data_IF_075068985469
#
_entry.id   IF_075068985469
#
_cell.length_a   1.000
_cell.length_b   1.000
_cell.length_c   1.000
_cell.angle_alpha   90.00
_cell.angle_beta   90.00
_cell.angle_gamma   90.00
#
_symmetry.space_group_name_H-M   'P 1'
#
loop_
_entity.id
_entity.type
_entity.pdbx_description
1 polymer ?
#
# COMPACT_ATOMS: atom_id res chain seq x y z
N UNK A 1 -29.35 -39.02 -10.43
CA UNK A 1 -29.67 -37.07 -9.95
C UNK A 1 -29.12 -37.60 -8.02
N UNK A 2 -29.39 -38.56 -7.32
CA UNK A 2 -29.29 -38.67 -5.98
C UNK A 2 -27.72 -38.80 -5.73
N UNK A 3 -26.44 -39.25 -6.47
CA UNK A 3 -25.57 -39.43 -6.27
C UNK A 3 -24.33 -38.28 -6.54
N UNK A 4 -25.30 -37.52 -7.94
CA UNK A 4 -24.60 -36.17 -7.86
C UNK A 4 -24.40 -35.08 -6.69
N UNK A 5 -24.81 -35.34 -5.82
CA UNK A 5 -25.36 -34.43 -4.64
C UNK A 5 -24.31 -35.14 -3.45
N UNK A 6 -23.74 -36.27 -4.00
CA UNK A 6 -22.20 -36.63 -2.71
C UNK A 6 -21.22 -36.48 -3.50
N UNK A 7 -20.69 -35.81 -4.61
CA UNK A 7 -19.29 -35.68 -4.71
C UNK A 7 -18.97 -33.56 -4.58
N UNK A 8 -18.49 -33.28 -4.49
CA UNK A 8 -18.18 -32.07 -3.81
C UNK A 8 -16.78 -31.84 -4.69
N UNK A 9 -17.24 -31.15 -5.52
CA UNK A 9 -15.89 -30.25 -6.56
C UNK A 9 -15.54 -29.15 -5.94
N UNK A 10 -14.21 -28.12 -5.90
CA UNK A 10 -13.78 -26.91 -5.67
C UNK A 10 -14.65 -26.43 -6.91
N UNK A 11 -14.85 -25.17 -6.81
CA UNK A 11 -15.49 -23.90 -7.89
C UNK A 11 -15.01 -23.36 -8.44
N UNK A 12 -13.72 -22.88 -7.82
CA UNK A 12 -12.26 -22.53 -8.87
C UNK A 12 -11.19 -23.49 -8.35
N UNK A 13 -9.83 -22.64 -8.62
CA UNK A 13 -8.63 -23.40 -8.75
C UNK A 13 -7.98 -22.65 -7.43
N UNK A 14 -7.04 -23.39 -6.56
CA UNK A 14 -6.91 -23.06 -4.81
C UNK A 14 -6.26 -23.90 -4.26
N UNK A 15 -5.68 -23.59 -3.10
CA UNK A 15 -5.27 -24.46 -1.93
C UNK A 15 -6.20 -24.43 -1.16
N UNK A 16 -6.52 -25.76 -0.17
CA UNK A 16 -7.29 -25.88 1.15
C UNK A 16 -5.96 -25.47 2.04
N UNK A 17 -7.38 -24.29 2.63
CA UNK A 17 -6.69 -24.00 3.64
C UNK A 17 -6.98 -24.29 5.22
N UNK A 18 -8.29 -25.36 5.20
CA UNK A 18 -8.70 -25.84 6.23
C UNK A 18 -9.72 -26.89 5.49
N UNK A 19 -9.47 -28.10 6.70
CA UNK A 19 -10.20 -29.45 6.60
C UNK A 19 -11.32 -29.51 7.97
N UNK A 20 -12.09 -29.53 7.70
CA UNK A 20 -13.43 -29.57 8.68
C UNK A 20 -13.93 -30.74 9.75
N UNK A 21 -13.64 -31.57 8.36
CA UNK A 21 -14.42 -33.23 8.43
C UNK A 21 -12.88 -34.22 8.02
N UNK A 22 -13.45 -35.35 8.57
CA UNK A 22 -12.56 -36.33 8.67
C UNK A 22 -13.23 -37.71 7.90
N UNK A 23 -13.03 -38.76 7.06
CA UNK A 23 -13.65 -40.17 6.68
C UNK A 23 -13.73 -40.26 7.96
N UNK A 24 -15.34 -40.77 7.44
CA UNK A 24 -16.25 -41.71 8.67
C UNK A 24 -17.25 -40.65 9.25
N UNK A 25 -17.05 -39.30 9.31
CA UNK A 25 -17.74 -38.20 10.06
C UNK A 25 -18.99 -38.03 9.65
N UNK A 26 -20.09 -38.03 10.09
CA UNK A 26 -21.70 -37.61 10.04
C UNK A 26 -21.65 -36.31 9.97
N UNK A 27 -22.18 -35.79 8.91
CA UNK A 27 -22.11 -34.22 8.20
C UNK A 27 -23.52 -34.07 7.76
N UNK A 28 -24.08 -32.64 8.38
CA UNK A 28 -25.34 -31.79 7.88
C UNK A 28 -25.16 -31.39 6.71
N UNK A 29 -26.85 -30.81 6.00
CA UNK A 29 -26.16 -30.15 5.03
C UNK A 29 -26.16 -28.59 5.60
N UNK A 30 -25.57 -27.80 4.34
CA UNK A 30 -24.86 -26.61 5.23
C UNK A 30 -23.65 -26.82 6.18
N UNK A 31 -23.49 -27.94 6.38
CA UNK A 31 -22.07 -27.58 7.34
C UNK A 31 -21.06 -27.39 6.30
N UNK A 32 -20.00 -26.70 7.09
CA UNK A 32 -18.42 -26.42 6.12
C UNK A 32 -17.49 -27.86 6.04
N UNK A 33 -17.43 -28.06 5.22
CA UNK A 33 -16.45 -29.52 4.79
C UNK A 33 -15.06 -29.12 4.42
N UNK A 34 -14.84 -28.25 3.68
CA UNK A 34 -13.17 -27.49 3.00
C UNK A 34 -13.64 -25.93 3.42
N UNK A 35 -12.24 -25.49 3.00
CA UNK A 35 -12.10 -23.92 2.93
C UNK A 35 -10.88 -23.75 1.71
N UNK A 36 -11.10 -23.52 0.92
CA UNK A 36 -10.72 -23.48 -0.76
C UNK A 36 -9.97 -21.36 -0.39
N UNK A 37 -8.59 -21.34 -0.63
CA UNK A 37 -8.69 -20.10 -0.81
C UNK A 37 -7.58 -19.83 -2.41
N UNK A 38 -7.69 -18.99 -3.08
CA UNK A 38 -6.99 -18.47 -4.17
C UNK A 38 -5.92 -17.54 -3.66
N UNK A 39 -4.90 -18.06 -3.10
CA UNK A 39 -3.51 -17.23 -2.84
C UNK A 39 -2.79 -16.31 -3.99
N UNK A 40 -3.58 -16.19 -5.05
CA UNK A 40 -3.72 -15.65 -6.57
C UNK A 40 -4.35 -14.20 -6.49
N UNK A 41 -5.72 -14.34 -5.80
CA UNK A 41 -6.47 -13.16 -5.87
C UNK A 41 -6.75 -12.40 -4.39
N UNK A 42 -5.65 -12.38 -3.39
CA UNK A 42 -5.47 -11.77 -2.55
C UNK A 42 -5.51 -10.06 -2.72
N UNK A 43 -6.44 -9.93 -1.71
CA UNK A 43 -6.78 -8.10 -1.36
C UNK A 43 -6.13 -8.14 -0.32
N UNK A 44 -5.53 -6.54 -0.10
CA UNK A 44 -5.42 -6.15 1.12
C UNK A 44 -6.95 -4.96 1.42
N UNK A 45 -7.42 -5.10 3.13
CA UNK A 45 -8.30 -3.84 3.01
C UNK A 45 -7.39 -3.11 4.57
N UNK A 46 -7.60 -1.99 4.18
CA UNK A 46 -6.88 -0.81 4.48
C UNK A 46 -8.08 0.32 5.13
N UNK A 47 -7.86 0.92 6.24
CA UNK A 47 -8.50 2.29 6.91
C UNK A 47 -7.74 2.85 6.54
N UNK A 48 -8.41 4.12 6.03
CA UNK A 48 -7.49 5.60 5.81
C UNK A 48 -8.00 6.56 6.58
N UNK A 49 -7.74 7.66 7.12
CA UNK A 49 -8.33 8.45 7.57
C UNK A 49 -9.78 9.43 6.60
N UNK A 50 -10.22 9.66 7.02
CA UNK A 50 -10.89 10.77 5.75
C UNK A 50 -10.36 12.22 5.08
N UNK A 51 -8.94 12.28 6.68
CA UNK A 51 -8.61 13.28 5.57
C UNK A 51 -7.96 13.33 4.50
N UNK A 52 -7.54 11.93 4.23
CA UNK A 52 -6.80 11.32 3.23
C UNK A 52 -7.28 10.99 1.69
N UNK A 53 -8.78 10.85 1.74
CA UNK A 53 -9.68 10.73 0.87
C UNK A 53 -9.79 11.74 -0.43
N UNK A 54 -9.15 13.20 -0.53
CA UNK A 54 -8.72 14.22 -0.82
C UNK A 54 -7.71 14.31 -2.19
N UNK A 55 -7.05 12.87 -1.91
CA UNK A 55 -6.06 12.94 -2.40
C UNK A 55 -6.03 11.58 -3.25
N UNK A 56 -6.92 10.52 -2.28
CA UNK A 56 -6.87 9.07 -2.47
C UNK A 56 -7.59 9.13 -3.76
N UNK A 57 -7.69 8.17 -4.72
CA UNK A 57 -8.56 7.74 -6.06
C UNK A 57 -8.56 6.17 -6.10
N UNK A 58 -9.63 5.23 -6.68
CA UNK A 58 -9.71 4.31 -7.09
C UNK A 58 -8.67 4.73 -8.44
N UNK A 59 -7.82 3.46 -8.45
CA UNK A 59 -6.36 3.09 -9.21
C UNK A 59 -5.03 3.89 -8.54
N UNK A 60 -5.31 4.58 -7.67
CA UNK A 60 -3.98 5.29 -7.23
C UNK A 60 -3.30 3.67 -6.49
N UNK A 61 -1.57 4.05 -6.85
CA UNK A 61 -0.69 3.11 -6.40
C UNK A 61 -0.64 2.97 -4.58
N UNK A 62 -0.16 1.92 -4.34
CA UNK A 62 -0.23 1.47 -3.05
C UNK A 62 1.20 0.72 -2.41
N UNK A 63 1.67 1.39 -1.83
CA UNK A 63 2.76 0.45 -0.98
C UNK A 63 2.73 0.07 0.06
N UNK A 64 3.28 -1.23 0.37
CA UNK A 64 3.12 -1.31 1.54
C UNK A 64 4.19 -2.38 2.25
N UNK A 65 4.52 -2.55 3.64
CA UNK A 65 5.28 -3.84 3.94
C UNK A 65 4.48 -4.57 5.10
N UNK A 66 4.52 -5.63 4.50
CA UNK A 66 3.67 -6.99 5.85
C UNK A 66 4.74 -7.45 6.93
N UNK A 67 3.84 -7.40 7.81
CA UNK A 67 4.68 -8.11 9.19
C UNK A 67 5.17 -9.75 8.64
N UNK A 68 6.56 -9.57 9.19
CA UNK A 68 7.27 -10.73 9.15
C UNK A 68 7.81 -11.01 7.36
N UNK A 69 8.04 -10.07 6.58
CA UNK A 69 8.49 -9.41 5.58
C UNK A 69 9.03 -8.40 5.47
N UNK A 70 9.58 -8.18 6.35
CA UNK A 70 10.24 -6.97 6.44
C UNK A 70 10.97 -6.17 5.28
N UNK A 71 11.81 -7.25 4.85
CA UNK A 71 12.84 -6.47 3.58
C UNK A 71 12.30 -6.66 2.19
N UNK A 72 11.02 -6.91 2.52
CA UNK A 72 10.10 -7.35 1.02
C UNK A 72 9.15 -5.75 1.11
N UNK A 73 9.39 -4.84 -0.05
CA UNK A 73 8.05 -4.11 -0.64
C UNK A 73 7.30 -4.68 -0.99
N UNK A 74 6.24 -4.24 -1.06
CA UNK A 74 5.27 -4.86 -2.02
C UNK A 74 4.54 -3.56 -3.02
N UNK A 75 3.16 -3.74 -3.68
CA UNK A 75 2.44 -2.72 -4.37
C UNK A 75 1.45 -3.16 -4.95
N UNK A 76 0.73 -2.50 -4.57
CA UNK A 76 -0.69 -2.76 -5.21
C UNK A 76 -1.55 -1.58 -5.85
N UNK A 77 -2.63 -1.86 -6.21
CA UNK A 77 -3.63 -0.72 -6.31
C UNK A 77 -5.02 -0.91 -6.01
N UNK A 78 -5.04 0.95 -5.17
CA UNK A 78 -6.58 0.82 -4.58
C UNK A 78 -7.79 0.45 -6.26
N UNK A 79 -8.88 -0.58 -5.24
CA UNK A 79 -9.34 -1.40 -6.43
C UNK A 79 -10.92 -0.33 -5.91
N UNK A 80 -11.06 -0.31 -4.41
CA UNK A 80 -12.41 0.08 -3.86
C UNK A 80 -11.91 1.16 -3.07
N UNK A 81 -12.79 2.28 -3.06
CA UNK A 81 -13.22 2.74 -1.39
C UNK A 81 -14.80 2.91 -0.80
N UNK A 82 -14.72 2.38 0.29
CA UNK A 82 -16.00 2.30 0.77
C UNK A 82 -16.64 3.66 0.82
N UNK A 83 -17.76 3.74 0.25
CA UNK A 83 -18.69 5.62 0.42
C UNK A 83 -18.99 5.64 2.08
N UNK A 84 -19.32 4.28 2.83
CA UNK A 84 -19.57 5.02 4.20
C UNK A 84 -17.91 5.13 4.89
N UNK A 85 -18.03 6.08 5.92
CA UNK A 85 -17.24 6.67 6.86
C UNK A 85 -17.38 5.52 8.58
N UNK A 86 -16.69 5.04 8.96
CA UNK A 86 -16.54 4.43 10.43
C UNK A 86 -16.67 5.78 11.69
N UNK A 87 -17.88 5.95 12.46
CA UNK A 87 -18.26 7.06 12.80
C UNK A 87 -17.26 6.98 14.11
N UNK A 88 -17.08 5.95 14.66
CA UNK A 88 -16.37 5.59 15.69
C UNK A 88 -14.55 6.22 15.49
N UNK A 89 -14.27 5.70 14.33
CA UNK A 89 -12.83 5.79 13.87
C UNK A 89 -12.70 6.98 13.45
N UNK A 90 -13.92 7.48 12.47
CA UNK A 90 -13.45 8.62 11.39
C UNK A 90 -12.56 7.79 10.24
N UNK A 91 -12.42 6.73 10.01
CA UNK A 91 -11.65 5.77 8.98
C UNK A 91 -12.97 5.45 8.17
N UNK A 92 -12.39 5.19 6.49
CA UNK A 92 -12.72 4.99 5.47
C UNK A 92 -11.90 3.65 5.01
N UNK A 93 -12.65 2.57 4.58
CA UNK A 93 -12.15 1.22 4.41
C UNK A 93 -12.13 1.14 2.90
N UNK A 94 -11.21 0.67 2.81
CA UNK A 94 -10.69 0.34 1.49
C UNK A 94 -10.07 -0.77 0.70
N UNK A 95 -10.42 -0.89 -0.95
CA UNK A 95 -9.78 -2.73 -0.72
C UNK A 95 -8.71 -2.34 -2.01
N UNK A 96 -7.06 -2.96 -1.36
CA UNK A 96 -6.42 -2.75 -2.71
C UNK A 96 -6.22 -4.02 -3.57
N UNK A 97 -5.73 -4.21 -4.59
CA UNK A 97 -5.49 -5.33 -5.39
C UNK A 97 -4.00 -5.17 -5.15
N UNK A 98 -3.67 -6.90 -4.69
CA UNK A 98 -2.11 -7.20 -4.75
C UNK A 98 -1.80 -8.51 -5.66
N UNK A 99 -0.66 -8.26 -6.71
CA UNK A 99 -0.26 -9.10 -7.47
C UNK A 99 0.71 -9.83 -6.38
N UNK A 100 0.29 -11.53 -6.17
CA UNK A 100 0.77 -12.48 -5.35
C UNK A 100 1.35 -13.40 -6.52
N UNK A 101 1.99 -13.34 -7.43
CA UNK A 101 2.90 -14.21 -8.50
C UNK A 101 3.34 -15.14 -7.97
N UNK A 102 4.32 -14.59 -6.91
CA UNK A 102 5.33 -15.38 -6.38
C UNK A 102 4.84 -16.43 -5.01
N UNK A 103 3.56 -16.36 -4.68
CA UNK A 103 3.27 -17.03 -4.03
C UNK A 103 3.09 -16.53 -2.09
N UNK A 104 4.32 -15.34 -2.01
CA UNK A 104 4.75 -14.91 -0.47
C UNK A 104 3.87 -14.66 0.39
N UNK A 105 2.87 -13.95 -0.12
CA UNK A 105 1.43 -13.33 0.70
C UNK A 105 0.74 -14.66 1.06
N UNK A 106 0.49 -14.53 2.48
CA UNK A 106 -0.83 -15.58 2.48
C UNK A 106 -1.64 -14.58 3.46
N UNK A 107 -3.04 -15.07 3.55
CA UNK A 107 -4.39 -14.45 4.04
C UNK A 107 -4.23 -14.33 5.40
N UNK A 108 -4.38 -12.96 5.98
CA UNK A 108 -4.16 -12.71 7.34
C UNK A 108 -3.27 -12.31 8.17
N UNK A 109 -2.39 -12.00 6.97
CA UNK A 109 -1.11 -11.24 7.65
C UNK A 109 -1.35 -9.42 7.91
N UNK A 110 -1.01 -8.84 8.83
CA UNK A 110 -1.10 -7.47 8.51
C UNK A 110 -0.05 -7.10 8.19
N UNK A 111 -1.01 -5.54 7.31
CA UNK A 111 0.49 -4.76 6.20
C UNK A 111 0.13 -3.52 6.91
N UNK A 112 1.03 -2.51 6.87
CA UNK A 112 1.45 -0.94 6.78
C UNK A 112 1.40 -0.60 5.41
N UNK A 113 0.46 0.27 4.90
CA UNK A 113 0.41 1.06 3.35
C UNK A 113 1.21 2.25 4.14
N UNK A 114 1.87 2.85 3.08
CA UNK A 114 2.24 4.15 2.32
C UNK A 114 1.54 4.13 1.11
N UNK A 115 0.44 5.50 0.67
CA UNK A 115 0.04 5.82 -0.62
C UNK A 115 0.65 6.98 -0.85
N UNK A 116 1.24 7.16 -2.09
CA UNK A 116 1.93 8.19 -2.97
C UNK A 116 0.92 9.13 -3.12
N UNK A 117 0.65 10.36 -2.40
CA UNK A 117 -0.31 11.44 -2.61
C UNK A 117 -0.02 12.24 -3.44
N UNK A 118 0.99 12.93 -3.96
CA UNK A 118 1.44 13.80 -4.93
C UNK A 118 2.64 13.18 -5.22
N UNK A 119 2.80 13.18 -6.63
CA UNK A 119 3.62 12.84 -7.18
C UNK A 119 4.43 14.61 -8.08
N UNK A 120 5.38 15.11 -8.07
CA UNK A 120 6.05 16.13 -8.57
C UNK A 120 7.46 16.41 -8.95
N UNK A 121 7.09 16.75 -10.64
CA UNK A 121 8.51 16.62 -11.31
C UNK A 121 9.11 17.78 -10.58
N UNK A 122 10.17 17.99 -10.03
CA UNK A 122 11.05 18.87 -9.37
C UNK A 122 12.49 19.05 -9.13
N UNK A 123 13.49 19.85 -9.34
CA UNK A 123 14.09 19.74 -8.79
C UNK A 123 14.63 19.64 -7.10
N UNK A 124 15.42 18.56 -6.92
CA UNK A 124 14.90 17.47 -5.44
C UNK A 124 16.85 17.96 -4.94
N UNK A 125 16.82 18.66 -3.42
CA UNK A 125 17.99 18.68 -2.98
C UNK A 125 18.05 17.91 -1.83
N UNK A 126 19.04 17.10 -0.98
CA UNK A 126 19.16 16.04 0.10
C UNK A 126 18.52 17.43 1.29
N UNK A 127 17.91 16.89 1.86
CA UNK A 127 17.37 17.65 3.35
C UNK A 127 18.66 18.19 4.06
N UNK A 128 19.35 17.23 4.30
CA UNK A 128 20.55 18.04 5.04
C UNK A 128 21.65 18.91 4.34
N UNK A 129 21.38 19.34 2.54
CA UNK A 129 22.18 20.38 1.80
C UNK A 129 21.25 21.85 2.00
N UNK A 130 20.03 21.47 3.22
CA UNK A 130 19.47 22.85 3.05
C UNK A 130 19.88 23.34 4.45
N UNK A 131 20.04 25.33 4.19
CA UNK A 131 20.46 25.84 5.16
C UNK A 131 19.01 26.45 5.59
N UNK A 132 18.63 25.76 7.25
CA UNK A 132 17.30 26.82 7.19
C UNK A 132 17.56 27.80 8.72
N UNK A 133 18.99 27.95 8.87
CA UNK A 133 19.26 28.86 10.17
C UNK A 133 19.01 30.61 9.63
N UNK A 134 18.34 30.32 8.60
CA UNK A 134 18.13 31.99 8.55
C UNK A 134 17.01 32.07 8.44
N UNK A 135 16.60 33.11 7.92
CA UNK A 135 15.06 33.66 7.58
C UNK A 135 14.36 33.29 6.32
N UNK A 136 15.31 32.49 5.35
CA UNK A 136 15.06 32.31 4.04
C UNK A 136 16.13 31.12 3.98
N UNK A 137 15.47 29.91 3.50
CA UNK A 137 16.04 28.46 3.46
C UNK A 137 17.16 29.02 1.87
N UNK A 138 18.25 27.88 2.14
CA UNK A 138 19.41 28.62 1.27
C UNK A 138 20.02 26.87 0.91
N UNK A 139 21.05 26.88 -0.35
CA UNK A 139 21.47 26.03 -0.86
C UNK A 139 22.69 26.46 -1.07
N UNK A 140 23.95 25.48 -0.29
CA UNK A 140 25.40 26.13 -1.08
C UNK A 140 25.66 25.08 -2.40
N UNK A 141 25.75 25.62 -3.77
CA UNK A 141 26.01 25.06 -5.04
C UNK A 141 27.87 25.72 -5.60
N UNK A 142 28.09 24.89 -5.98
CA UNK A 142 29.19 25.24 -6.54
C UNK A 142 29.16 25.40 -8.02
N UNK A 143 29.81 26.62 -8.57
CA UNK A 143 29.64 27.41 -9.86
C UNK A 143 31.48 27.56 -10.28
N UNK A 144 31.48 27.61 -11.16
CA UNK A 144 32.97 27.52 -11.47
C UNK A 144 33.85 27.97 -10.04
N UNK A 145 34.10 26.55 -9.55
CA UNK A 145 35.07 26.57 -8.95
C UNK A 145 34.81 27.11 -7.26
N UNK A 146 34.11 28.07 -7.69
CA UNK A 146 33.48 28.67 -5.92
C UNK A 146 32.44 28.26 -5.11
N UNK A 147 32.39 28.06 -4.18
CA UNK A 147 30.85 28.21 -3.24
C UNK A 147 30.13 29.29 -3.40
N UNK A 148 28.75 29.19 -3.94
CA UNK A 148 27.63 30.13 -3.85
C UNK A 148 26.45 29.91 -2.56
N UNK A 149 26.01 30.68 -1.71
CA UNK A 149 24.84 30.55 -1.31
C UNK A 149 23.92 31.26 -2.04
N UNK A 150 22.60 29.93 -2.20
CA UNK A 150 21.64 30.56 -3.05
C UNK A 150 19.90 30.51 -2.33
N UNK A 151 19.66 31.34 -1.91
CA UNK A 151 18.45 31.42 -1.43
C UNK A 151 17.33 30.58 -2.74
N UNK A 152 16.63 29.63 -1.85
CA UNK A 152 15.74 28.66 -2.65
C UNK A 152 14.03 28.47 -1.85
N UNK A 153 13.11 28.44 -3.06
CA UNK A 153 11.84 28.32 -2.06
C UNK A 153 11.98 26.57 -2.43
N UNK A 154 11.28 25.85 -1.00
CA UNK A 154 11.05 25.03 -0.76
C UNK A 154 9.58 24.15 -1.21
N UNK A 155 9.25 23.10 -1.91
CA UNK A 155 8.61 22.67 -2.02
C UNK A 155 7.79 21.38 -1.31
N UNK A 156 7.20 20.07 -2.04
CA UNK A 156 7.27 19.06 -0.96
C UNK A 156 8.59 18.37 -0.64
N UNK A 157 8.45 17.85 0.20
CA UNK A 157 9.37 17.36 0.78
C UNK A 157 8.88 15.77 1.61
N UNK A 158 10.04 14.73 0.53
CA UNK A 158 10.04 13.56 1.16
C UNK A 158 11.09 12.87 2.00
N UNK A 159 10.42 12.89 3.22
CA UNK A 159 11.41 12.14 4.50
C UNK A 159 11.85 11.10 3.81
N UNK A 160 11.47 9.79 3.20
CA UNK A 160 11.97 8.79 3.11
C UNK A 160 12.83 8.92 1.91
N UNK A 161 13.06 9.53 1.56
CA UNK A 161 13.78 9.74 0.33
C UNK A 161 14.81 10.69 0.97
N UNK A 162 14.65 11.40 1.72
CA UNK A 162 15.38 12.65 2.51
C UNK A 162 15.97 13.45 1.20
N UNK A 163 14.72 13.90 0.97
CA UNK A 163 14.66 14.83 -0.35
C UNK A 163 13.79 16.00 -0.23
N UNK A 164 14.08 17.13 -0.87
CA UNK A 164 13.34 18.65 -0.77
C UNK A 164 13.01 18.87 -2.32
N UNK A 165 11.73 18.98 -2.97
CA UNK A 165 11.78 19.91 -3.77
C UNK A 165 11.80 21.08 -3.86
N UNK A 166 12.91 21.81 -4.63
CA UNK A 166 13.32 23.79 -5.22
C UNK A 166 12.14 23.62 -6.03
N UNK A 167 11.46 24.68 -5.54
CA UNK A 167 10.40 25.24 -6.54
C UNK A 167 10.80 26.15 -7.40
N UNK A 168 12.42 27.34 -6.41
CA UNK A 168 12.81 28.57 -7.07
C UNK A 168 13.61 28.82 -6.11
N UNK A 169 14.79 29.37 -7.39
CA UNK A 169 16.02 29.35 -6.70
C UNK A 169 17.14 29.01 -7.45
N UNK A 170 17.28 27.52 -7.81
CA UNK A 170 18.01 26.69 -8.94
C UNK A 170 17.82 26.64 -9.96
N UNK A 171 18.32 26.74 -11.07
CA UNK A 171 18.33 25.91 -12.31
C UNK A 171 18.38 24.56 -12.58
N UNK A 172 18.28 23.92 -13.52
CA UNK A 172 18.64 22.57 -13.58
C UNK A 172 20.20 23.00 -14.84
#
# INVERSE_FOLDING_TARGET
KQLEKTTLRAPYAGVISTRSVRPGDVVTSGAPLVTVVDPASLRLEATVPVAALGVLKVGSAVTFRVSGLDTAQFSGRVERINPAVDPATRHVRMLVTLPNAGGRLVAGLYAEGRVATEQVEALAVPIDALDITGPVPAVRRLRDGRVEKVDVQTGLRDEVLGLVAVTRGLAA
#
